data_IF_872204390086
#
_entry.id   IF_872204390086
#
_cell.length_a   1.000
_cell.length_b   1.000
_cell.length_c   1.000
_cell.angle_alpha   90.00
_cell.angle_beta   90.00
_cell.angle_gamma   90.00
#
_symmetry.space_group_name_H-M   'P 1'
#
loop_
_entity.id
_entity.type
_entity.pdbx_description
1 polymer ?
#
# COMPACT_ATOMS: atom_id res chain seq x y z
N UNK A 1 7.04 -18.91 -2.53
CA UNK A 1 7.26 -18.49 -1.35
C UNK A 1 7.02 -17.32 -1.31
N UNK A 2 6.53 -16.63 0.32
CA UNK A 2 6.15 -14.99 0.19
C UNK A 2 7.66 -14.51 0.22
N UNK A 3 7.54 -12.90 -0.34
CA UNK A 3 8.51 -12.11 -0.03
C UNK A 3 8.73 -10.59 0.72
N UNK A 4 9.27 -10.22 1.39
CA UNK A 4 9.56 -8.85 1.84
C UNK A 4 10.62 -8.28 1.44
N UNK A 5 10.32 -7.06 0.51
CA UNK A 5 10.99 -5.86 0.07
C UNK A 5 11.33 -4.52 1.23
N UNK A 6 11.70 -5.06 1.92
CA UNK A 6 12.18 -3.75 2.76
C UNK A 6 11.90 -2.49 2.57
N UNK A 7 13.19 -1.96 1.65
CA UNK A 7 13.09 -1.12 0.87
C UNK A 7 11.49 0.05 0.44
N UNK A 8 10.40 -1.12 0.08
CA UNK A 8 9.44 -0.40 -0.37
C UNK A 8 8.55 -0.58 1.04
N UNK A 9 8.68 -1.49 2.16
CA UNK A 9 7.35 -1.26 3.67
C UNK A 9 7.32 -0.09 4.11
N UNK A 10 7.06 0.31 4.25
CA UNK A 10 6.73 2.13 4.91
C UNK A 10 7.09 1.91 6.52
N UNK A 11 7.09 0.72 7.23
CA UNK A 11 8.06 0.94 8.29
C UNK A 11 9.47 0.86 8.07
N UNK A 12 10.03 1.10 7.09
CA UNK A 12 11.57 1.35 6.45
C UNK A 12 11.41 2.81 6.91
N UNK A 13 10.66 3.86 6.82
CA UNK A 13 10.41 4.71 6.20
C UNK A 13 10.73 5.90 7.86
N UNK A 14 10.08 4.95 8.85
CA UNK A 14 10.04 5.78 9.80
C UNK A 14 9.75 4.60 11.24
N UNK A 15 10.47 4.37 12.14
CA UNK A 15 9.77 4.29 13.70
C UNK A 15 9.28 4.20 14.02
N UNK A 16 8.40 5.38 13.76
CA UNK A 16 6.63 5.82 14.12
C UNK A 16 5.46 4.94 13.58
N UNK A 17 6.10 4.45 12.14
CA UNK A 17 5.03 3.82 11.46
C UNK A 17 4.11 2.80 12.29
N UNK A 18 3.20 2.69 12.37
CA UNK A 18 2.02 1.84 13.20
C UNK A 18 1.46 0.90 11.70
N UNK A 19 1.50 0.99 10.74
CA UNK A 19 1.00 0.00 9.70
C UNK A 19 1.37 -1.45 9.86
N UNK A 20 0.52 -2.17 10.20
CA UNK A 20 0.38 -3.62 10.66
C UNK A 20 -1.01 -4.43 9.71
N UNK A 21 -1.27 -4.02 8.59
CA UNK A 21 -2.12 -4.32 7.44
C UNK A 21 -2.12 -5.67 7.19
N UNK A 22 -0.38 -6.38 6.72
CA UNK A 22 -0.16 -7.78 6.35
C UNK A 22 -0.18 -8.45 7.34
N UNK A 23 -0.02 -8.27 8.92
CA UNK A 23 -0.30 -9.03 10.06
C UNK A 23 -1.62 -9.22 10.49
N UNK A 24 -2.61 -7.87 10.48
CA UNK A 24 -3.55 -8.28 10.82
C UNK A 24 -4.50 -9.29 9.41
N UNK A 25 -4.03 -9.17 8.16
CA UNK A 25 -4.53 -10.37 7.08
C UNK A 25 -4.53 -12.12 6.82
N UNK A 26 -3.07 -11.63 8.04
CA UNK A 26 -2.53 -13.24 7.93
C UNK A 26 -3.49 -14.35 8.55
N UNK A 27 -3.72 -15.49 7.82
CA UNK A 27 -5.26 -16.28 7.98
C UNK A 27 -4.56 -17.30 8.93
N UNK A 28 -3.61 -17.30 8.82
CA UNK A 28 -2.45 -18.55 9.68
C UNK A 28 -1.37 -18.16 10.87
N UNK A 29 -1.70 -16.44 10.94
CA UNK A 29 -0.68 -15.66 11.65
C UNK A 29 1.10 -15.80 11.38
N UNK A 30 0.87 -16.44 9.88
CA UNK A 30 2.68 -16.39 9.86
C UNK A 30 3.13 -15.08 9.35
N UNK A 31 2.87 -14.09 9.64
CA UNK A 31 3.65 -12.93 9.14
C UNK A 31 2.87 -11.97 10.74
N UNK A 32 4.39 -11.95 11.84
CA UNK A 32 4.16 -10.78 12.62
C UNK A 32 4.97 -9.84 12.35
N UNK A 33 4.54 -8.71 13.41
CA UNK A 33 5.49 -7.29 13.62
C UNK A 33 6.32 -7.55 15.07
N UNK A 34 7.53 -7.76 14.90
CA UNK A 34 8.36 -7.97 15.96
C UNK A 34 8.93 -7.09 16.77
N UNK A 35 10.52 -6.87 16.96
CA UNK A 35 11.22 -6.10 17.51
C UNK A 35 12.49 -5.41 16.69
N UNK A 36 12.20 -6.58 15.40
CA UNK A 36 12.46 -5.38 13.96
C UNK A 36 11.89 -4.68 13.63
N UNK A 37 11.46 -3.74 13.11
CA UNK A 37 10.21 -2.67 12.38
C UNK A 37 9.34 -3.31 11.74
N UNK A 38 9.95 -4.33 11.22
CA UNK A 38 10.10 -5.14 9.57
C UNK A 38 8.85 -6.13 10.32
N UNK A 39 7.93 -6.40 8.71
CA UNK A 39 7.48 -7.87 9.38
C UNK A 39 7.90 -8.88 8.97
N UNK A 40 8.11 -9.95 9.98
CA UNK A 40 8.89 -11.31 10.35
C UNK A 40 8.32 -11.99 9.44
N UNK A 41 8.26 -13.11 9.20
CA UNK A 41 7.50 -14.42 8.42
C UNK A 41 7.77 -15.68 9.06
N UNK A 42 6.50 -16.25 8.99
CA UNK A 42 7.07 -17.68 9.43
C UNK A 42 6.55 -18.68 8.37
N UNK A 43 7.99 -18.91 7.67
CA UNK A 43 7.42 -20.27 6.14
C UNK A 43 6.89 -21.24 6.18
N UNK A 44 7.08 -21.79 7.63
CA UNK A 44 6.04 -23.15 7.83
C UNK A 44 5.00 -23.08 7.36
N UNK A 45 4.22 -21.82 8.28
CA UNK A 45 3.14 -21.28 8.62
C UNK A 45 1.94 -20.94 7.48
N UNK A 46 3.10 -20.28 6.43
CA UNK A 46 2.68 -18.96 5.61
C UNK A 46 2.37 -20.59 4.00
N UNK A 47 0.30 -20.02 3.89
CA UNK A 47 -0.14 -20.92 2.83
C UNK A 47 -0.01 -20.56 1.85
N UNK A 48 1.00 -19.28 1.48
CA UNK A 48 1.02 -18.50 0.25
C UNK A 48 -0.37 -18.09 -0.34
N UNK A 49 -1.71 -17.75 0.25
CA UNK A 49 -2.96 -17.42 -0.40
C UNK A 49 -3.00 -15.80 -0.47
N UNK A 50 -2.00 -14.97 -0.50
CA UNK A 50 -1.89 -13.58 -0.97
C UNK A 50 -2.71 -12.42 -0.55
N UNK A 51 -3.52 -12.61 0.48
CA UNK A 51 -3.60 -12.13 1.28
C UNK A 51 -3.43 -10.40 1.85
N UNK A 52 -1.76 -10.87 2.10
CA UNK A 52 -0.78 -9.86 2.61
C UNK A 52 -0.65 -9.27 1.44
N UNK A 53 0.06 -9.49 0.26
CA UNK A 53 0.00 -8.87 -0.77
C UNK A 53 -0.92 -7.85 -1.18
N UNK A 54 -1.67 -8.56 -1.62
CA UNK A 54 -3.14 -7.54 -2.26
C UNK A 54 -2.96 -6.26 -0.99
N UNK A 55 -3.16 -6.54 0.56
CA UNK A 55 -3.51 -5.50 1.42
C UNK A 55 -2.68 -4.39 1.71
N UNK A 56 -1.15 -4.69 1.46
CA UNK A 56 0.39 -4.20 1.61
C UNK A 56 0.16 -2.84 0.53
N UNK A 57 -0.08 -1.62 1.14
CA UNK A 57 -0.47 -0.58 0.29
C UNK A 57 0.69 -0.10 -0.84
N UNK A 58 1.92 -0.49 -0.12
CA UNK A 58 3.04 0.34 -1.21
C UNK A 58 3.87 -1.23 -2.00
N UNK A 59 2.81 -2.02 -1.65
CA UNK A 59 3.59 -3.23 -2.63
C UNK A 59 5.19 -4.23 -2.08
N UNK A 60 5.06 -3.97 -0.75
CA UNK A 60 6.31 -4.37 -0.70
C UNK A 60 6.68 -5.78 -0.31
N UNK A 61 5.21 -6.76 -0.65
CA UNK A 61 5.13 -8.12 -0.40
C UNK A 61 4.68 -8.56 -1.39
N UNK A 62 5.39 -9.43 -2.23
CA UNK A 62 5.06 -10.56 -3.21
C UNK A 62 5.16 -12.20 -3.29
N UNK A 63 4.38 -12.53 -4.22
CA UNK A 63 4.68 -14.23 -3.99
C UNK A 63 5.30 -14.93 -5.19
N UNK A 64 6.19 -15.61 -5.04
CA UNK A 64 7.20 -16.80 -6.00
C UNK A 64 6.19 -17.12 -7.45
N UNK A 65 4.75 -17.18 -7.38
CA UNK A 65 4.56 -18.59 -7.71
C UNK A 65 3.16 -17.81 -8.29
N UNK A 66 2.83 -16.46 -8.30
CA UNK A 66 1.58 -15.63 -8.33
C UNK A 66 2.33 -14.24 -8.33
N UNK A 67 1.98 -13.57 -9.41
CA UNK A 67 2.11 -12.21 -9.49
C UNK A 67 0.55 -11.64 -9.93
N UNK A 68 0.12 -10.60 -9.11
CA UNK A 68 -0.78 -10.01 -9.27
C UNK A 68 -1.49 -8.61 -10.80
N UNK A 69 -0.03 -7.91 -11.18
CA UNK A 69 0.14 -7.27 -12.19
C UNK A 69 0.20 -8.04 -13.62
N UNK A 70 1.07 -9.59 -13.76
CA UNK A 70 0.54 -10.39 -15.08
C UNK A 70 -0.78 -10.95 -14.73
N UNK A 71 -0.95 -11.72 -13.97
CA UNK A 71 -2.34 -12.14 -14.08
C UNK A 71 -3.56 -11.15 -14.42
N UNK A 72 -3.42 -9.58 -14.28
CA UNK A 72 -4.31 -9.12 -14.39
C UNK A 72 -4.06 -8.65 -15.83
N UNK A 73 -2.96 -8.89 -16.62
CA UNK A 73 -2.65 -8.76 -18.14
C UNK A 73 -3.13 -10.18 -18.83
N UNK A 74 -3.48 -11.16 -18.45
CA UNK A 74 -3.42 -12.73 -18.96
C UNK A 74 -4.72 -12.74 -18.60
N UNK A 75 -5.80 -12.22 -17.89
CA UNK A 75 -7.58 -12.25 -17.40
C UNK A 75 -7.74 -11.44 -18.31
N UNK A 76 -7.34 -10.10 -18.28
CA UNK A 76 -8.01 -9.11 -19.06
C UNK A 76 -8.09 -9.77 -20.51
N UNK A 77 -6.94 -10.76 -20.97
CA UNK A 77 -7.04 -11.12 -22.83
C UNK A 77 -7.97 -12.60 -22.38
N UNK A 78 -7.89 -13.22 -21.51
CA UNK A 78 -8.81 -14.48 -21.17
C UNK A 78 -10.12 -14.21 -21.96
N UNK A 79 -10.90 -14.99 -22.45
CA UNK A 79 -12.19 -15.15 -22.85
C UNK A 79 -13.17 -15.49 -21.16
N UNK A 80 -12.78 -16.04 -20.63
CA UNK A 80 -13.74 -16.43 -19.28
C UNK A 80 -13.53 -14.85 -18.31
N UNK A 81 -14.43 -15.05 -17.77
CA UNK A 81 -14.92 -13.98 -16.66
C UNK A 81 -14.46 -14.72 -15.36
N UNK A 82 -14.45 -15.82 -14.85
CA UNK A 82 -14.56 -16.59 -13.65
C UNK A 82 -13.06 -16.53 -13.04
N UNK A 83 -12.87 -15.79 -11.34
CA UNK A 83 -11.70 -16.33 -11.01
C UNK A 83 -12.04 -16.84 -9.42
N UNK A 84 -11.32 -18.03 -9.63
CA UNK A 84 -11.01 -19.59 -9.16
C UNK A 84 -9.99 -19.79 -8.49
N UNK A 85 -10.20 -20.11 -6.48
CA UNK A 85 -8.57 -20.38 -6.38
C UNK A 85 -8.22 -22.00 -6.78
N UNK A 86 -9.34 -22.36 -7.74
CA UNK A 86 -9.16 -23.63 -8.36
C UNK A 86 -8.68 -23.67 -9.65
N UNK A 87 -8.63 -22.19 -10.18
CA UNK A 87 -8.63 -21.96 -11.44
C UNK A 87 -7.30 -21.35 -11.89
N UNK A 88 -6.83 -20.16 -11.20
CA UNK A 88 -6.08 -19.07 -11.87
C UNK A 88 -5.89 -17.98 -10.85
N UNK A 89 -6.12 -18.08 -9.36
CA UNK A 89 -5.76 -17.69 -8.79
C UNK A 89 -4.91 -18.24 -7.12
N UNK A 90 -3.79 -18.13 -6.14
CA UNK A 90 -4.39 -18.76 -5.24
C UNK A 90 -5.20 -18.68 -4.56
N UNK A 91 -5.93 -17.73 -3.98
CA UNK A 91 -7.04 -17.16 -3.50
C UNK A 91 -7.51 -16.01 -4.40
N UNK A 92 -9.21 -15.48 -4.11
CA UNK A 92 -9.75 -14.56 -4.78
C UNK A 92 -9.12 -12.56 -3.86
N UNK A 93 -8.62 -13.14 -2.55
CA UNK A 93 -7.93 -12.26 -1.54
C UNK A 93 -6.55 -11.97 -1.73
N UNK A 94 -5.72 -12.27 -2.77
CA UNK A 94 -4.54 -11.86 -3.41
C UNK A 94 -4.85 -10.92 -4.67
N UNK A 95 -5.99 -10.79 -4.93
CA UNK A 95 -6.49 -9.64 -5.38
C UNK A 95 -6.62 -8.40 -4.84
N UNK A 96 -6.12 -6.78 -5.01
CA UNK A 96 -6.78 -5.54 -4.41
C UNK A 96 -7.53 -5.32 -5.18
N UNK A 97 -8.35 -4.32 -4.20
CA UNK A 97 -9.45 -3.33 -4.58
C UNK A 97 -9.60 -2.69 -5.98
N UNK A 98 -8.01 -2.29 -6.13
CA UNK A 98 -7.49 -1.42 -7.75
C UNK A 98 -7.37 -2.77 -8.70
N UNK A 99 -6.95 -4.24 -8.58
CA UNK A 99 -6.82 -5.05 -9.38
C UNK A 99 -8.82 -5.26 -9.56
N UNK A 100 -9.43 -5.40 -8.55
CA UNK A 100 -10.68 -6.04 -9.14
C UNK A 100 -11.41 -4.88 -9.59
N UNK A 101 -11.70 -3.62 -9.44
CA UNK A 101 -12.01 -2.72 -9.91
C UNK A 101 -11.62 -2.42 -11.09
N UNK A 102 -10.32 -2.57 -11.79
CA UNK A 102 -9.53 -2.60 -13.32
C UNK A 102 -10.35 -3.82 -13.66
N UNK A 103 -10.43 -5.16 -13.21
CA UNK A 103 -10.83 -6.37 -13.89
C UNK A 103 -12.13 -5.63 -14.14
N UNK A 104 -13.05 -5.41 -13.35
CA UNK A 104 -14.10 -5.20 -13.66
C UNK A 104 -14.95 -4.32 -14.87
N UNK A 105 -14.12 -3.31 -14.81
CA UNK A 105 -14.36 -2.58 -15.98
C UNK A 105 -13.73 -2.90 -17.18
N UNK A 106 -12.98 -3.85 -17.39
CA UNK A 106 -12.57 -4.06 -18.09
C UNK A 106 -12.86 -5.08 -19.06
N UNK A 107 -13.41 -5.72 -18.27
CA UNK A 107 -14.12 -7.12 -18.77
C UNK A 107 -15.71 -6.97 -18.61
N UNK A 108 -16.54 -5.91 -18.20
CA UNK A 108 -17.59 -5.56 -18.47
C UNK A 108 -18.50 -6.74 -17.22
N UNK A 109 -18.01 -7.83 -16.49
CA UNK A 109 -18.50 -8.73 -15.94
C UNK A 109 -17.79 -9.54 -15.11
N UNK A 110 -17.33 -9.72 -14.07
CA UNK A 110 -16.39 -10.67 -13.34
C UNK A 110 -16.91 -11.53 -12.76
N UNK A 111 -16.75 -12.75 -12.43
CA UNK A 111 -17.44 -13.74 -11.27
C UNK A 111 -16.31 -14.71 -10.10
N UNK A 112 -16.61 -14.16 -9.28
CA UNK A 112 -16.05 -14.64 -7.94
C UNK A 112 -16.51 -16.11 -7.65
N UNK A 113 -15.54 -16.86 -7.90
CA UNK A 113 -16.19 -18.50 -7.54
C UNK A 113 -16.06 -18.75 -5.85
N UNK A 114 -17.12 -18.55 -4.84
CA UNK A 114 -17.11 -18.86 -4.08
C UNK A 114 -17.38 -20.31 -3.27
N UNK A 115 -17.46 -21.08 -4.51
CA UNK A 115 -17.65 -22.56 -3.94
C UNK A 115 -17.01 -23.50 -2.78
N UNK A 116 -15.61 -22.84 -3.18
CA UNK A 116 -14.86 -23.74 -1.73
C UNK A 116 -14.83 -22.79 -0.42
N UNK A 117 -15.53 -21.56 -0.45
CA UNK A 117 -15.12 -20.85 0.73
C UNK A 117 -15.14 -21.22 2.06
N UNK A 118 -16.80 -22.13 2.33
CA UNK A 118 -17.19 -22.47 3.43
C UNK A 118 -16.29 -23.62 4.12
N UNK A 119 -15.44 -24.08 2.88
CA UNK A 119 -15.21 -25.45 3.43
C UNK A 119 -13.24 -24.90 3.66
N UNK A 120 -13.09 -23.87 3.53
CA UNK A 120 -11.68 -23.58 3.37
C UNK A 120 -11.17 -23.22 5.03
N UNK A 121 -9.97 -23.47 5.23
CA UNK A 121 -9.37 -23.49 6.84
C UNK A 121 -9.05 -21.86 6.82
N UNK A 122 -8.61 -21.00 5.54
CA UNK A 122 -7.93 -19.53 5.56
C UNK A 122 -9.41 -18.54 6.02
N UNK A 123 -10.62 -19.26 5.45
CA UNK A 123 -11.70 -18.67 5.05
C UNK A 123 -12.09 -17.43 6.15
N UNK A 124 -11.87 -18.01 7.11
CA UNK A 124 -12.39 -16.83 8.15
C UNK A 124 -11.46 -15.55 8.18
N UNK A 125 -10.12 -15.07 7.28
CA UNK A 125 -9.66 -13.99 7.34
C UNK A 125 -10.08 -13.51 5.61
N UNK A 126 -9.79 -14.98 4.71
CA UNK A 126 -9.52 -14.52 3.71
C UNK A 126 -11.16 -14.09 2.70
N UNK A 127 -12.00 -14.93 3.47
CA UNK A 127 -13.30 -14.74 3.15
C UNK A 127 -14.05 -13.38 3.26
N UNK A 128 -13.76 -13.26 4.50
CA UNK A 128 -13.89 -11.66 4.72
C UNK A 128 -13.39 -10.70 4.40
N UNK A 129 -12.51 -10.83 4.14
CA UNK A 129 -10.77 -9.40 2.83
C UNK A 129 -12.17 -9.50 1.52
N UNK A 130 -12.22 -10.76 0.97
CA UNK A 130 -12.67 -10.64 -0.44
C UNK A 130 -13.90 -10.18 -0.31
N UNK A 131 -15.22 -10.21 0.43
CA UNK A 131 -16.62 -9.75 0.60
C UNK A 131 -15.81 -8.04 0.89
N UNK A 132 -15.55 -7.35 2.02
CA UNK A 132 -14.63 -6.55 2.24
C UNK A 132 -14.50 -5.57 0.39
N UNK A 133 -13.73 -5.97 -0.08
CA UNK A 133 -13.09 -5.68 -1.35
C UNK A 133 -14.18 -5.79 -2.91
N UNK A 134 -15.40 -6.81 -2.51
CA UNK A 134 -16.60 -6.93 -3.28
C UNK A 134 -17.37 -5.25 -3.25
N UNK A 135 -17.77 -4.92 -2.04
CA UNK A 135 -18.61 -4.07 -1.33
C UNK A 135 -18.00 -2.66 -1.92
N UNK A 136 -16.54 -2.60 -1.33
CA UNK A 136 -16.21 -1.40 -1.87
C UNK A 136 -15.95 -1.43 -3.32
N UNK A 137 -15.87 -2.08 -3.99
CA UNK A 137 -15.61 -2.07 -5.60
C UNK A 137 -17.05 -1.68 -6.10
N UNK A 138 -18.23 -3.03 -5.44
CA UNK A 138 -19.34 -2.95 -5.61
C UNK A 138 -19.89 -0.95 -5.94
N UNK A 139 -19.84 -0.59 -4.90
CA UNK A 139 -20.12 0.92 -4.21
C UNK A 139 -19.18 1.57 -5.30
N UNK A 140 -17.49 1.49 -5.03
CA UNK A 140 -17.45 2.43 -6.65
C UNK A 140 -17.19 2.39 -7.56
N UNK A 141 -17.72 1.70 -8.06
CA UNK A 141 -18.42 0.77 -9.82
C UNK A 141 -19.44 2.15 -9.57
N UNK A 142 -20.52 1.62 -8.69
CA UNK A 142 -21.80 2.69 -8.90
C UNK A 142 -21.67 3.85 -8.45
N UNK A 143 -20.89 4.86 -7.69
CA UNK A 143 -20.06 6.21 -7.65
C UNK A 143 -19.86 6.56 -8.98
N UNK A 144 -18.95 5.67 -9.42
CA UNK A 144 -18.22 6.05 -11.16
C UNK A 144 -19.32 5.59 -12.48
N UNK A 145 -20.49 5.89 -11.76
CA UNK A 145 -22.03 5.38 -13.06
C UNK A 145 -21.59 4.45 -14.16
N UNK A 146 -20.68 3.51 -13.33
CA UNK A 146 -19.82 2.38 -14.04
C UNK A 146 -21.22 0.97 -14.19
N UNK A 147 -21.14 0.54 -15.54
CA UNK A 147 -21.90 -0.77 -15.44
C UNK A 147 -21.40 -1.88 -15.25
N UNK A 148 -20.30 -2.16 -14.79
CA UNK A 148 -19.49 -3.24 -14.36
C UNK A 148 -20.42 -4.17 -13.44
N UNK A 149 -20.14 -5.34 -13.39
CA UNK A 149 -20.59 -6.35 -12.89
C UNK A 149 -20.00 -7.52 -11.61
N UNK A 150 -19.64 -7.32 -10.79
CA UNK A 150 -19.18 -8.34 -10.08
C UNK A 150 -20.02 -9.16 -9.63
N UNK A 151 -19.73 -10.30 -10.03
CA UNK A 151 -20.93 -11.39 -9.16
C UNK A 151 -20.12 -12.34 -7.74
N UNK A 152 -21.18 -12.68 -7.24
CA UNK A 152 -20.97 -13.93 -6.61
C UNK A 152 -21.12 -15.36 -6.31
N UNK A 153 -20.49 -16.37 -7.00
CA UNK A 153 -21.25 -17.57 -7.21
C UNK A 153 -20.81 -18.58 -7.17
N UNK A 154 -21.46 -19.83 -6.35
CA UNK A 154 -21.22 -21.11 -5.87
C UNK A 154 -20.58 -22.07 -7.24
N UNK A 155 -19.62 -21.62 -7.94
CA UNK A 155 -19.43 -21.98 -9.45
C UNK A 155 -18.92 -23.89 -8.76
N UNK A 156 -17.72 -23.35 -7.73
CA UNK A 156 -17.25 -24.78 -7.45
C UNK A 156 -16.12 -25.38 -8.37
N UNK A 157 -15.58 -24.64 -9.10
CA UNK A 157 -14.88 -24.79 -10.66
C UNK A 157 -13.90 -26.30 -10.17
N UNK A 158 -14.10 -27.36 -10.83
CA UNK A 158 -13.07 -28.36 -11.25
C UNK A 158 -12.10 -27.94 -12.61
N UNK A 159 -11.08 -28.32 -12.13
CA UNK A 159 -10.16 -28.43 -13.50
C UNK A 159 -10.51 -30.23 -14.00
N UNK A 160 -11.53 -29.93 -15.11
CA UNK A 160 -10.75 -31.29 -15.67
C UNK A 160 -9.53 -31.81 -16.28
N UNK A 161 -9.00 -32.75 -15.30
CA UNK A 161 -8.02 -33.07 -15.61
C UNK A 161 -7.27 -33.22 -17.09
N UNK A 162 -6.93 -32.30 -18.15
CA UNK A 162 -5.83 -32.74 -18.88
C UNK A 162 -4.81 -33.00 -18.16
N UNK A 163 -4.50 -34.65 -18.64
CA UNK A 163 -3.30 -35.71 -18.22
C UNK A 163 -2.50 -35.36 -19.42
N UNK A 164 -1.78 -34.23 -18.12
CA UNK A 164 -0.03 -33.76 -18.70
C UNK A 164 0.91 -35.14 -18.34
N UNK A 165 0.86 -35.51 -19.71
CA UNK A 165 1.88 -36.87 -19.70
C UNK A 165 3.65 -36.66 -18.87
N UNK A 166 3.56 -37.38 -17.62
CA UNK A 166 5.02 -37.37 -17.43
C UNK A 166 6.64 -37.47 -18.12
N UNK A 167 6.09 -37.07 -19.02
CA UNK A 167 7.05 -37.71 -20.03
C UNK A 167 7.94 -35.92 -20.63
N UNK A 168 8.10 -34.78 -19.91
CA UNK A 168 9.08 -33.94 -20.31
C UNK A 168 10.17 -33.31 -19.57
N UNK A 169 10.61 -34.12 -18.63
CA UNK A 169 11.88 -33.78 -17.53
C UNK A 169 12.49 -34.35 -17.16
N UNK A 170 13.24 -34.25 -18.73
CA UNK A 170 14.52 -34.66 -19.10
C UNK A 170 15.63 -33.91 -20.31
N UNK A 171 15.66 -33.25 -20.24
CA UNK A 171 16.94 -32.49 -20.78
C UNK A 171 17.14 -30.90 -20.78
N UNK A 172 18.34 -30.76 -20.34
CA UNK A 172 18.71 -29.60 -20.23
C UNK A 172 19.47 -29.04 -18.66
N UNK A 173 20.91 -29.66 -18.24
CA UNK A 173 21.54 -29.22 -17.38
C UNK A 173 22.14 -27.75 -17.75
N UNK A 174 21.79 -26.43 -17.12
CA UNK A 174 22.19 -25.40 -17.66
C UNK A 174 22.23 -24.64 -15.96
N UNK A 175 23.23 -23.72 -15.88
CA UNK A 175 23.84 -22.80 -14.59
C UNK A 175 22.37 -22.69 -13.87
N UNK A 176 21.36 -22.24 -14.85
CA UNK A 176 20.29 -21.72 -14.51
C UNK A 176 19.30 -23.19 -13.34
N UNK A 177 19.34 -24.44 -13.41
CA UNK A 177 18.97 -25.19 -13.15
C UNK A 177 20.03 -25.43 -11.98
N UNK A 178 21.24 -25.62 -11.58
CA UNK A 178 22.32 -25.23 -10.51
C UNK A 178 21.34 -24.14 -9.34
N UNK A 179 21.57 -22.89 -9.94
CA UNK A 179 20.68 -21.83 -9.28
C UNK A 179 19.24 -21.62 -8.71
N UNK A 180 18.31 -22.76 -9.51
CA UNK A 180 17.41 -23.26 -9.26
C UNK A 180 17.15 -23.94 -8.38
N UNK A 181 17.83 -24.96 -8.26
CA UNK A 181 18.13 -26.27 -7.26
C UNK A 181 18.22 -25.87 -5.79
N UNK A 182 19.64 -24.81 -5.87
CA UNK A 182 20.01 -24.08 -4.66
C UNK A 182 19.19 -23.35 -4.15
N UNK A 183 18.54 -22.26 -4.41
CA UNK A 183 17.07 -21.84 -3.79
C UNK A 183 15.81 -22.55 -3.76
N UNK A 184 15.70 -23.27 -4.48
CA UNK A 184 14.58 -24.78 -4.23
C UNK A 184 15.24 -25.45 -2.90
N UNK A 185 16.32 -25.85 -2.98
CA UNK A 185 16.99 -26.28 -1.81
C UNK A 185 16.94 -25.42 -0.41
N UNK A 186 17.02 -24.06 -0.39
CA UNK A 186 17.36 -23.32 0.78
C UNK A 186 15.30 -22.49 1.14
N UNK A 187 14.56 -22.88 0.36
CA UNK A 187 13.23 -22.51 0.47
C UNK A 187 12.84 -23.72 1.35
N UNK A 188 13.19 -24.74 0.69
CA UNK A 188 12.76 -25.91 1.32
C UNK A 188 13.20 -26.18 2.94
N UNK A 189 14.86 -25.58 3.17
CA UNK A 189 15.08 -25.76 4.53
C UNK A 189 14.57 -24.29 5.33
N UNK A 190 14.10 -23.29 5.10
CA UNK A 190 13.26 -22.41 5.33
C UNK A 190 12.10 -22.28 5.94
N UNK A 191 11.34 -23.51 4.96
CA UNK A 191 9.75 -23.97 5.27
C UNK A 191 9.82 -25.34 6.37
N UNK A 192 11.17 -25.66 6.40
CA UNK A 192 11.15 -26.44 7.72
C UNK A 192 11.17 -26.03 8.77
N UNK A 193 11.90 -24.92 8.95
CA UNK A 193 12.18 -24.25 10.05
C UNK A 193 10.41 -23.75 10.40
N UNK A 194 10.56 -23.38 11.73
CA UNK A 194 9.29 -23.37 12.39
C UNK A 194 9.71 -21.72 13.02
N UNK A 195 10.38 -21.16 12.84
CA UNK A 195 11.07 -20.15 13.01
C UNK A 195 10.72 -18.62 12.24
N UNK A 196 10.29 -17.43 12.86
CA UNK A 196 10.18 -16.10 12.57
C UNK A 196 11.36 -16.18 11.62
N UNK A 197 11.33 -15.66 10.61
CA UNK A 197 12.20 -15.47 9.71
C UNK A 197 12.11 -13.52 9.67
N UNK A 198 13.20 -13.04 10.65
CA UNK A 198 13.76 -11.55 10.75
C UNK A 198 13.90 -10.92 9.29
N UNK A 199 13.58 -9.78 9.29
CA UNK A 199 13.82 -9.21 8.31
C UNK A 199 14.93 -7.88 8.43
N UNK A 200 15.68 -7.53 8.16
CA UNK A 200 16.95 -6.29 8.35
C UNK A 200 16.87 -5.44 6.86
N UNK A 201 17.08 -3.93 7.14
CA UNK A 201 17.21 -3.18 5.90
C UNK A 201 19.12 -3.33 5.63
N UNK A 202 19.35 -3.99 4.03
CA UNK A 202 20.37 -4.03 3.43
C UNK A 202 21.17 -2.42 2.61
N UNK A 203 22.63 -2.58 2.52
CA UNK A 203 23.21 -1.36 2.14
C UNK A 203 22.05 -0.77 0.73
N UNK A 204 21.95 -2.22 -0.40
CA UNK A 204 21.03 -1.99 -1.48
C UNK A 204 19.30 -0.99 -1.04
N UNK A 205 19.00 -1.66 0.18
CA UNK A 205 17.79 -1.08 0.29
C UNK A 205 17.64 0.29 0.94
N UNK A 206 18.68 0.98 1.68
CA UNK A 206 18.33 2.57 1.57
C UNK A 206 18.97 3.38 0.70
N UNK A 207 19.47 3.04 -0.04
CA UNK A 207 19.31 3.69 -1.98
C UNK A 207 17.57 3.88 -2.38
N UNK A 208 17.12 2.62 -1.90
CA UNK A 208 15.69 2.59 -2.63
C UNK A 208 14.60 3.47 -1.57
N UNK A 209 14.81 3.13 -0.39
CA UNK A 209 13.79 4.74 0.59
C UNK A 209 13.46 5.39 0.39
N UNK A 210 14.72 6.75 -0.36
CA UNK A 210 14.47 7.63 -1.19
C UNK A 210 14.00 7.87 -2.30
N UNK A 211 13.66 6.94 -3.00
CA UNK A 211 12.84 6.65 -4.23
C UNK A 211 11.58 6.86 -4.36
N UNK A 212 10.98 7.43 -4.72
CA UNK A 212 9.64 7.63 -4.85
C UNK A 212 8.90 6.86 -6.11
N UNK A 213 8.41 5.88 -5.60
CA UNK A 213 7.46 4.36 -6.62
C UNK A 213 6.11 4.57 -6.51
N UNK A 214 5.26 4.71 -7.67
CA UNK A 214 3.78 4.15 -7.50
C UNK A 214 3.69 3.10 -7.67
N UNK A 215 3.07 1.74 -6.85
CA UNK A 215 2.92 0.32 -6.98
C UNK A 215 2.01 0.30 -8.37
N UNK A 216 2.23 -0.86 -8.92
CA UNK A 216 1.79 -1.20 -10.28
C UNK A 216 0.11 -1.46 -9.92
N UNK A 217 -0.40 -1.77 -8.89
CA UNK A 217 -1.46 -1.61 -8.95
C UNK A 217 -2.62 -0.34 -9.44
N UNK A 218 -1.49 0.33 -8.56
CA UNK A 218 -1.98 2.05 -8.86
C UNK A 218 -1.63 2.64 -10.34
N UNK A 219 -0.68 1.87 -10.77
CA UNK A 219 -0.62 2.21 -12.29
C UNK A 219 -1.91 1.84 -13.38
N UNK A 220 -2.20 0.41 -13.16
CA UNK A 220 -3.48 -0.17 -13.12
C UNK A 220 -4.47 0.31 -13.24
N UNK A 221 -5.05 0.85 -11.55
CA UNK A 221 -6.40 1.25 -12.09
C UNK A 221 -6.35 2.61 -12.70
N UNK A 222 -4.91 3.73 -13.02
CA UNK A 222 -5.08 4.80 -13.78
C UNK A 222 -5.43 4.41 -15.17
N UNK A 223 -4.43 3.30 -15.61
CA UNK A 223 -4.95 2.67 -16.85
C UNK A 223 -6.24 2.09 -17.45
N UNK A 224 -7.33 1.90 -16.16
CA UNK A 224 -8.56 0.82 -16.34
C UNK A 224 -9.38 2.53 -16.49
N UNK A 225 -9.57 3.41 -15.54
CA UNK A 225 -9.84 4.34 -14.84
C UNK A 225 -10.23 5.38 -16.36
N UNK A 226 -8.77 5.30 -16.78
CA UNK A 226 -9.17 6.42 -18.23
C UNK A 226 -9.95 5.86 -19.37
N UNK A 227 -10.13 4.36 -19.14
CA UNK A 227 -11.03 3.76 -20.73
C UNK A 227 -12.61 3.90 -19.57
N UNK A 228 -12.86 4.50 -18.96
CA UNK A 228 -14.71 4.98 -18.08
C UNK A 228 -15.22 5.66 -18.82
N UNK A 229 -15.89 6.18 -18.80
CA UNK A 229 -16.97 7.83 -19.68
C UNK A 229 -16.79 8.32 -18.25
N UNK A 230 -17.18 9.57 -18.56
CA UNK A 230 -17.11 10.65 -17.27
C UNK A 230 -18.31 10.51 -16.88
N UNK A 231 -18.61 10.02 -15.46
CA UNK A 231 -19.77 9.95 -15.40
C UNK A 231 -20.70 11.37 -14.95
N UNK A 232 -21.78 11.18 -15.32
CA UNK A 232 -23.07 12.53 -15.64
C UNK A 232 -22.56 13.53 -13.91
N UNK A 233 -22.45 12.45 -13.02
CA UNK A 233 -21.91 13.47 -11.68
C UNK A 233 -20.90 13.12 -10.96
N UNK A 234 -20.17 13.69 -10.00
CA UNK A 234 -19.36 12.77 -9.21
C UNK A 234 -19.71 13.13 -7.64
N UNK A 235 -19.86 11.98 -6.95
CA UNK A 235 -20.09 11.75 -5.96
C UNK A 235 -18.93 11.97 -4.72
N UNK A 236 -19.80 12.41 -3.85
CA UNK A 236 -19.07 12.14 -2.59
C UNK A 236 -19.22 11.36 -1.93
N UNK A 237 -17.74 10.21 -1.50
CA UNK A 237 -18.16 8.82 -0.43
C UNK A 237 -17.82 8.97 0.79
N UNK A 238 -18.18 8.08 1.28
CA UNK A 238 -17.32 8.26 3.23
C UNK A 238 -16.34 7.71 3.10
N UNK A 239 -14.94 8.42 3.40
CA UNK A 239 -13.62 7.91 3.72
C UNK A 239 -13.23 6.84 4.16
N UNK A 240 -13.87 6.10 4.97
CA UNK A 240 -14.16 5.15 5.44
C UNK A 240 -14.27 3.54 4.69
N UNK A 241 -14.96 3.72 3.28
CA UNK A 241 -15.44 3.03 2.60
C UNK A 241 -14.82 2.54 1.03
N UNK A 242 -13.44 3.66 1.51
CA UNK A 242 -11.94 3.60 0.19
C UNK A 242 -10.80 3.28 0.87
N UNK A 243 -10.56 2.19 0.68
CA UNK A 243 -9.43 1.89 1.71
C UNK A 243 -8.22 1.90 1.05
N UNK A 244 -7.80 2.44 -0.32
CA UNK A 244 -6.49 2.61 -1.23
C UNK A 244 -6.01 3.71 -1.38
N UNK A 245 -6.85 4.63 -1.19
CA UNK A 245 -6.68 6.02 -1.42
C UNK A 245 -7.11 7.23 -0.11
N UNK A 246 -6.86 8.30 0.44
CA UNK A 246 -7.96 9.36 0.81
C UNK A 246 -7.37 10.68 0.47
N UNK A 247 -8.21 11.64 0.82
CA UNK A 247 -8.10 12.92 0.70
C UNK A 247 -7.73 13.01 2.27
N UNK A 248 -6.89 14.52 2.81
CA UNK A 248 -6.14 14.70 3.87
C UNK A 248 -6.69 16.41 4.01
N UNK A 249 -6.42 16.71 5.41
CA UNK A 249 -6.45 17.99 5.67
C UNK A 249 -5.44 18.56 6.45
N UNK A 250 -5.50 19.46 6.38
CA UNK A 250 -3.81 20.34 7.62
C UNK A 250 -4.62 21.33 8.52
N UNK A 251 -4.14 20.86 9.71
CA UNK A 251 -4.32 22.29 10.55
C UNK A 251 -3.12 23.09 10.20
N UNK A 252 -3.22 24.50 10.26
CA UNK A 252 -2.19 25.26 9.89
C UNK A 252 -1.87 25.82 10.93
N UNK A 253 -2.41 25.81 12.42
CA UNK A 253 -2.56 26.54 13.69
C UNK A 253 -1.13 24.82 14.19
N UNK A 254 -1.15 24.17 13.68
CA UNK A 254 -0.97 23.32 14.30
C UNK A 254 0.30 22.20 13.59
N UNK A 255 0.26 22.99 12.25
CA UNK A 255 1.50 22.62 11.36
C UNK A 255 3.24 23.30 11.53
N UNK A 256 4.00 22.59 12.28
CA UNK A 256 5.37 23.25 12.61
C UNK A 256 6.47 23.17 11.37
N UNK A 257 5.97 23.35 10.19
CA UNK A 257 6.57 22.91 9.11
C UNK A 257 7.93 22.40 9.07
N UNK A 258 7.37 21.01 9.91
CA UNK A 258 8.84 20.08 10.03
C UNK A 258 9.47 19.55 9.15
N UNK A 259 8.67 19.29 7.72
CA UNK A 259 8.88 18.91 6.25
C UNK A 259 8.97 17.24 6.30
N UNK A 260 8.35 16.81 8.08
CA UNK A 260 8.47 15.12 7.22
C UNK A 260 7.64 14.17 6.56
N UNK A 261 6.11 14.96 6.46
CA UNK A 261 5.13 14.44 6.38
C UNK A 261 5.39 13.75 4.61
N UNK A 262 5.63 15.23 3.87
CA UNK A 262 6.12 14.74 2.13
C UNK A 262 7.71 14.01 2.15
N UNK A 263 8.36 14.30 3.06
CA UNK A 263 9.32 13.31 2.66
C UNK A 263 9.53 11.73 3.05
N UNK A 264 8.84 11.51 4.06
CA UNK A 264 8.36 9.56 4.16
C UNK A 264 7.66 9.62 3.12
N UNK A 265 6.40 10.49 2.17
CA UNK A 265 5.51 9.91 1.40
C UNK A 265 6.15 9.42 0.27
N UNK A 266 5.96 7.39 0.37
CA UNK A 266 6.52 6.96 -0.64
C UNK A 266 6.56 7.22 -1.95
N UNK A 267 5.23 7.30 -2.60
CA UNK A 267 4.80 7.59 -3.69
C UNK A 267 5.09 9.02 -4.35
N UNK A 268 5.18 10.28 -3.51
CA UNK A 268 5.65 11.59 -4.18
C UNK A 268 4.31 11.86 -4.29
N UNK A 269 2.54 11.62 -3.54
CA UNK A 269 1.19 11.62 -3.13
C UNK A 269 1.63 13.40 -2.27
N UNK A 270 2.46 13.22 -1.88
CA UNK A 270 2.96 15.13 -0.62
C UNK A 270 4.26 15.35 -1.39
N UNK A 271 4.18 16.41 -1.66
CA UNK A 271 5.60 17.00 -2.40
C UNK A 271 5.56 18.46 -1.82
N UNK A 272 6.81 18.78 -1.78
CA UNK A 272 7.33 19.88 -1.66
C UNK A 272 7.95 20.97 -3.07
N UNK A 273 8.13 22.06 -2.71
CA UNK A 273 9.23 22.44 -3.73
C UNK A 273 10.63 22.62 -3.52
N UNK A 274 11.63 23.19 -4.18
CA UNK A 274 12.80 23.19 -3.79
C UNK A 274 13.29 23.75 -2.26
N UNK A 275 12.05 25.21 -2.09
CA UNK A 275 12.31 26.38 -1.38
C UNK A 275 11.65 25.56 0.53
N UNK A 276 11.12 24.72 0.08
CA UNK A 276 10.27 24.07 1.24
C UNK A 276 9.51 24.87 1.37
N UNK A 277 8.33 26.24 0.61
CA UNK A 277 7.89 27.01 1.10
C UNK A 277 6.08 26.61 0.67
N UNK A 278 5.89 24.85 0.48
CA UNK A 278 4.38 24.63 0.38
C UNK A 278 4.21 23.28 1.07
N UNK A 279 3.36 22.76 1.06
CA UNK A 279 3.20 21.57 0.85
C UNK A 279 1.66 21.06 0.08
N UNK A 280 2.09 20.85 -1.14
CA UNK A 280 1.22 20.32 -2.39
C UNK A 280 0.66 18.32 -2.24
N UNK A 281 -0.22 18.13 -2.31
CA UNK A 281 -0.93 17.10 -2.05
C UNK A 281 -2.24 16.82 -3.49
N UNK A 282 -1.33 15.49 -4.38
CA UNK A 282 -2.15 14.58 -5.33
C UNK A 282 -2.94 13.51 -4.80
N UNK A 283 -3.77 13.36 -4.34
CA UNK A 283 -5.21 12.59 -3.75
C UNK A 283 -4.93 11.22 -5.17
N UNK A 284 -4.07 11.09 -6.27
CA UNK A 284 -4.16 10.27 -7.15
C UNK A 284 -3.30 9.47 -7.07
N UNK A 285 -1.79 10.25 -6.46
CA UNK A 285 -0.85 8.96 -5.87
C UNK A 285 -0.95 8.99 -4.60
N UNK A 286 -2.17 9.19 -4.25
CA UNK A 286 -1.83 8.72 -2.30
C UNK A 286 -2.25 7.24 -2.68
N UNK A 287 -1.67 6.85 -1.61
CA UNK A 287 -2.20 4.69 -1.24
C UNK A 287 -2.68 4.80 -0.04
N UNK A 288 -3.06 5.74 0.83
CA UNK A 288 -3.76 5.71 2.11
C UNK A 288 -2.77 4.32 2.76
N UNK A 289 -1.22 4.84 2.94
CA UNK A 289 -0.23 3.72 3.55
C UNK A 289 -0.40 4.51 5.35
N UNK A 290 -1.06 5.80 5.28
CA UNK A 290 -0.77 6.11 6.97
C UNK A 290 0.48 7.07 6.96
N UNK A 291 1.55 6.70 6.60
CA UNK A 291 3.15 7.20 7.27
C UNK A 291 3.13 8.60 7.58
N UNK A 292 2.40 10.02 6.92
CA UNK A 292 2.43 10.87 6.93
C UNK A 292 2.04 11.22 8.20
N UNK A 293 0.64 10.71 8.64
CA UNK A 293 -0.03 11.29 9.83
C UNK A 293 1.01 10.70 11.16
N UNK A 294 1.17 9.41 10.69
CA UNK A 294 2.62 8.51 12.08
C UNK A 294 3.80 9.38 12.14
N UNK A 295 4.54 10.22 11.52
CA UNK A 295 5.18 11.14 11.49
C UNK A 295 4.87 12.14 12.12
N UNK A 296 3.57 12.56 12.06
CA UNK A 296 2.81 14.38 12.33
C UNK A 296 2.95 13.87 13.94
N UNK A 297 3.76 14.52 14.70
CA UNK A 297 4.00 14.84 16.26
C UNK A 297 2.70 15.57 16.58
N UNK A 298 2.70 17.10 16.02
CA UNK A 298 1.78 17.61 16.73
C UNK A 298 -0.02 17.12 15.84
N UNK A 299 0.33 15.89 14.90
CA UNK A 299 -0.83 15.39 14.58
C UNK A 299 -1.85 16.82 13.44
N UNK A 300 -0.90 17.62 12.89
CA UNK A 300 -1.45 18.49 11.87
C UNK A 300 -2.18 17.82 10.42
N UNK A 301 -1.81 17.39 10.11
CA UNK A 301 -2.34 16.23 8.95
C UNK A 301 -3.37 15.29 9.38
N UNK A 302 -4.16 14.94 9.05
CA UNK A 302 -5.55 13.98 9.31
C UNK A 302 -6.19 13.79 8.11
N UNK A 303 -6.92 12.27 8.04
CA UNK A 303 -7.93 11.89 6.93
C UNK A 303 -9.12 13.15 7.17
N UNK A 304 -9.67 13.40 5.99
CA UNK A 304 -10.44 13.85 5.69
C UNK A 304 -11.70 12.45 5.61
N UNK A 305 -13.27 12.92 6.19
CA UNK A 305 -14.23 12.07 6.39
C UNK A 305 -14.59 11.50 5.04
N UNK A 306 -14.16 12.39 3.17
CA UNK A 306 -14.99 12.04 2.65
C UNK A 306 -14.16 11.93 1.49
N UNK A 307 -14.51 11.29 0.48
CA UNK A 307 -13.96 10.99 -0.77
C UNK A 307 -14.00 11.63 -1.81
N UNK A 308 -13.75 12.57 -2.52
CA UNK A 308 -14.20 13.08 -4.11
C UNK A 308 -14.23 12.03 -5.45
N UNK A 309 -14.79 11.32 -5.53
CA UNK A 309 -14.73 10.16 -6.77
C UNK A 309 -13.94 11.12 -7.79
N UNK A 310 -14.09 12.14 -8.09
CA UNK A 310 -13.86 12.95 -9.16
C UNK A 310 -12.52 12.89 -9.25
N UNK A 311 -11.71 13.07 -8.12
CA UNK A 311 -10.29 12.79 -8.51
C UNK A 311 -10.07 11.48 -8.96
N UNK A 312 -10.19 10.79 -9.46
CA UNK A 312 -10.05 9.66 -10.40
C UNK A 312 -10.28 9.82 -11.87
N UNK A 313 -11.03 10.92 -12.37
CA UNK A 313 -11.11 11.23 -13.59
C UNK A 313 -10.13 12.69 -13.75
N UNK A 314 -10.59 13.43 -13.01
CA UNK A 314 -10.29 14.66 -12.96
C UNK A 314 -9.62 15.33 -11.82
N UNK A 315 -7.92 13.94 -11.79
CA UNK A 315 -7.14 14.09 -10.53
C UNK A 315 -6.20 15.60 -10.11
N UNK A 316 -6.49 16.54 -9.47
CA UNK A 316 -6.29 17.88 -8.81
C UNK A 316 -5.40 17.59 -7.89
N UNK A 317 -4.04 18.33 -8.19
CA UNK A 317 -3.14 18.87 -6.84
C UNK A 317 -3.46 19.96 -6.10
N UNK A 318 -3.87 19.65 -4.77
CA UNK A 318 -4.43 20.67 -3.76
C UNK A 318 -3.22 21.43 -3.29
N UNK A 319 -3.09 22.50 -3.07
CA UNK A 319 -1.77 23.09 -1.98
C UNK A 319 -2.62 22.99 -0.63
N UNK A 320 -1.76 22.09 0.23
CA UNK A 320 -2.44 21.65 1.94
C UNK A 320 -1.73 23.29 2.42
N UNK A 321 -0.84 23.60 2.18
CA UNK A 321 -0.12 24.22 2.96
C UNK A 321 1.05 25.41 2.53
N UNK A 322 1.06 26.73 2.46
CA UNK A 322 2.14 27.82 2.14
C UNK A 322 2.87 28.23 3.43
N UNK A 323 4.16 28.02 3.31
CA UNK A 323 4.95 28.59 4.83
C UNK A 323 5.84 30.06 3.84
N UNK A 324 6.25 30.39 4.95
CA UNK A 324 7.16 31.44 4.89
C UNK A 324 8.30 31.30 4.23
N UNK A 325 9.74 31.49 3.86
CA UNK A 325 10.81 30.91 4.10
C UNK A 325 11.83 32.52 4.51
N UNK A 326 12.30 31.90 5.72
CA UNK A 326 13.07 33.38 5.67
C UNK A 326 14.37 32.71 6.78
N UNK A 327 15.13 33.58 6.80
CA UNK A 327 16.53 33.39 7.71
C UNK A 327 16.28 33.34 9.34
N UNK A 328 17.13 32.39 9.99
CA UNK A 328 17.08 32.58 11.54
C UNK A 328 17.58 33.93 12.35
N UNK A 329 17.10 34.68 12.87
CA UNK A 329 17.83 35.96 13.42
C UNK A 329 19.05 35.68 14.08
N UNK A 330 19.27 34.43 14.69
CA UNK A 330 20.34 33.82 15.56
C UNK A 330 21.41 33.10 15.08
N UNK A 331 20.86 32.15 13.84
CA UNK A 331 21.92 31.32 13.18
C UNK A 331 22.07 31.32 11.82
N UNK A 332 21.40 32.21 11.02
CA UNK A 332 21.22 32.55 9.41
C UNK A 332 20.73 31.35 8.98
N UNK A 333 20.15 30.39 9.50
CA UNK A 333 20.09 29.24 8.34
C UNK A 333 18.27 29.61 8.16
N UNK A 334 18.00 28.69 7.00
CA UNK A 334 16.85 29.20 5.94
C UNK A 334 15.86 28.11 7.05
N UNK A 335 14.77 28.60 7.03
CA UNK A 335 13.59 27.74 7.45
C UNK A 335 12.17 28.15 6.94
N UNK A 336 11.50 27.12 7.21
CA UNK A 336 10.19 27.62 6.78
C UNK A 336 9.18 27.48 8.21
N UNK A 337 8.27 28.61 7.96
CA UNK A 337 7.82 28.74 9.30
C UNK A 337 5.96 29.56 8.67
N UNK A 338 4.56 28.68 9.46
CA UNK A 338 3.48 29.05 9.35
C UNK A 338 3.35 30.33 9.94
N UNK A 339 3.72 31.24 10.99
CA UNK A 339 4.14 31.84 11.83
C UNK A 339 4.97 33.46 11.26
N UNK A 340 4.56 34.50 12.14
CA UNK A 340 5.88 35.54 12.44
C UNK A 340 7.03 35.09 12.74
N UNK A 341 7.42 33.72 13.29
CA UNK A 341 8.63 33.62 13.94
C UNK A 341 10.11 34.57 13.12
N UNK A 342 10.98 34.87 14.30
CA UNK A 342 11.87 35.05 13.04
C UNK A 342 12.91 34.08 13.40
N UNK A 343 13.13 32.91 15.05
CA UNK A 343 13.89 31.96 15.01
C UNK A 343 13.66 30.78 14.89
N UNK A 344 14.10 29.73 14.31
CA UNK A 344 13.97 28.59 13.93
C UNK A 344 13.69 27.61 15.20
N UNK A 345 12.99 26.44 14.75
CA UNK A 345 12.50 25.55 15.86
C UNK A 345 14.06 24.99 16.73
N UNK A 346 15.21 25.36 16.13
CA UNK A 346 16.42 25.08 17.08
C UNK A 346 17.02 25.79 18.17
N UNK A 347 17.09 26.86 17.12
CA UNK A 347 17.75 28.53 18.17
C UNK A 347 16.54 28.41 19.45
N UNK A 348 15.10 28.45 18.90
CA UNK A 348 13.86 28.35 20.23
C UNK A 348 14.30 27.77 21.33
N UNK A 349 14.28 26.46 21.37
CA UNK A 349 14.47 25.72 21.98
C UNK A 349 15.85 25.39 22.54
N UNK A 350 17.02 25.59 22.13
CA UNK A 350 18.42 26.11 22.65
C UNK A 350 17.75 27.35 23.79
N UNK A 351 17.02 27.99 23.27
CA UNK A 351 16.75 29.74 24.34
C UNK A 351 16.01 29.22 25.39
N UNK A 352 14.99 28.60 25.15
CA UNK A 352 13.78 27.73 26.10
C UNK A 352 14.95 26.90 27.13
N UNK A 353 15.81 26.02 26.78
CA UNK A 353 16.45 25.35 27.75
C UNK A 353 17.55 26.34 28.62
N UNK A 354 18.04 27.16 28.03
CA UNK A 354 19.08 27.89 28.57
C UNK A 354 18.58 28.82 29.43
N UNK A 355 16.94 29.55 29.20
CA UNK A 355 16.13 29.84 30.32
C UNK A 355 15.63 28.97 31.43
N UNK A 356 15.30 27.97 31.25
CA UNK A 356 15.06 26.67 31.97
C UNK A 356 16.65 26.52 33.17
N UNK A 357 17.50 26.23 32.81
CA UNK A 357 18.84 26.46 33.26
C UNK A 357 19.10 27.14 34.16
N UNK A 358 18.45 28.40 33.94
CA UNK A 358 19.14 29.92 34.40
C UNK A 358 18.35 30.26 35.17
N UNK A 359 16.87 29.90 35.11
CA UNK A 359 15.59 30.22 35.94
C UNK A 359 15.44 31.46 35.25
N UNK A 360 14.97 31.86 34.26
CA UNK A 360 14.78 33.03 33.38
C UNK A 360 13.57 32.56 32.97
N UNK A 361 12.14 33.16 33.66
CA UNK A 361 11.01 33.50 33.83
C UNK A 361 10.59 34.79 33.23
N UNK A 362 9.17 34.76 31.92
CA UNK A 362 8.94 35.59 30.80
C UNK A 362 8.15 36.91 32.04
N UNK A 363 8.52 37.19 33.17
CA UNK A 363 7.81 38.37 34.14
C UNK A 363 8.87 39.52 33.93
N UNK A 364 9.54 39.47 33.06
CA UNK A 364 10.64 40.65 33.45
C UNK A 364 10.42 41.38 31.89
#
# INVERSE_FOLDING_TARGET
MLKLNAGLCVRSLSVESECNKCELVCPTTAIAIGESNLPAINFSECVTCGACTAICPSEALTLDEFDATNFFFDFVEDKDNLLSCRKNVPCISALSIEHIISLAVLKKEIVFDMGYCDSCDIAHTCHTQILKNYEEATYLLEAMENEAVIKLENVCYENEAKDSNRRDFLNAANLKTVAKMKKSFEDEVQKASDELTEHTLEKTDIALLRRKTIPNRRKIFFTAIKRVDTPSQFHIVDATEVSFTSQKLMDAEACTACQMCYRVCPTGALVSDTKNSKIDFDPFLCIKCHICHDVCEPNAITLASSYNVKEFFEPKVQSLMSFNVRRCDECDMVFSTNSSDRMCYRCKCEDEEARELWGITDDM
#
